data_IF_067687544697
#
_entry.id   IF_067687544697
#
_cell.length_a   1.000
_cell.length_b   1.000
_cell.length_c   1.000
_cell.angle_alpha   90.00
_cell.angle_beta   90.00
_cell.angle_gamma   90.00
#
_symmetry.space_group_name_H-M   'P 1'
#
loop_
_entity.id
_entity.type
_entity.pdbx_description
1 polymer ?
#
# COMPACT_ATOMS: atom_id res chain seq x y z
N UNK A 1 0.92 -2.69 4.22
CA UNK A 1 2.06 -2.93 5.14
C UNK A 1 3.34 -2.22 4.10
N UNK A 2 4.10 -1.79 4.46
CA UNK A 2 5.49 -1.26 3.99
C UNK A 2 6.85 -1.55 4.25
N UNK A 3 7.08 -2.73 3.78
CA UNK A 3 9.16 -3.54 3.80
C UNK A 3 9.83 -2.56 3.30
N UNK A 4 10.90 -2.07 3.82
CA UNK A 4 12.10 -1.22 3.68
C UNK A 4 13.45 -2.29 4.30
N UNK A 5 14.32 -2.37 3.65
CA UNK A 5 15.37 -3.44 4.36
C UNK A 5 15.58 -3.24 5.72
N UNK A 6 15.24 -2.55 6.48
CA UNK A 6 15.62 -2.63 8.01
C UNK A 6 13.74 -2.36 9.08
N UNK A 7 13.33 -2.62 8.42
CA UNK A 7 11.62 -2.32 9.21
C UNK A 7 10.76 -2.37 8.22
N UNK A 8 9.54 -3.21 8.80
CA UNK A 8 8.27 -2.90 8.52
C UNK A 8 7.31 -2.49 9.33
N UNK A 9 6.67 -1.53 8.66
CA UNK A 9 5.64 -0.79 8.68
C UNK A 9 4.49 -1.24 8.82
N UNK A 10 3.08 -1.08 9.71
CA UNK A 10 2.07 -1.59 9.78
C UNK A 10 1.01 -0.44 9.41
N UNK A 11 -0.59 -0.50 9.00
CA UNK A 11 -1.50 0.26 9.27
C UNK A 11 -2.66 -0.75 8.70
N UNK A 12 -3.77 -0.89 9.93
CA UNK A 12 -4.70 -1.28 10.00
C UNK A 12 -5.80 -0.20 9.09
N UNK A 13 -6.72 0.08 8.49
CA UNK A 13 -7.79 1.10 7.76
C UNK A 13 -9.19 0.44 7.68
N UNK A 14 -9.88 1.56 8.63
CA UNK A 14 -11.07 1.10 7.95
C UNK A 14 -11.84 1.53 6.39
N UNK A 15 -12.95 0.58 6.08
CA UNK A 15 -13.53 0.82 4.61
C UNK A 15 -13.07 -0.32 3.97
N UNK A 16 -13.78 -0.63 3.22
CA UNK A 16 -13.70 -1.55 2.18
C UNK A 16 -12.95 -0.90 1.01
N UNK A 17 -12.82 0.41 0.94
CA UNK A 17 -11.74 0.89 -0.35
C UNK A 17 -10.49 1.35 0.75
N UNK A 18 -10.33 1.22 1.87
CA UNK A 18 -9.33 1.54 2.49
C UNK A 18 -8.70 3.11 2.67
N UNK A 19 -10.18 4.28 2.31
CA UNK A 19 -9.90 5.35 2.72
C UNK A 19 -10.00 5.73 4.00
N UNK A 20 -10.38 4.95 4.75
CA UNK A 20 -11.00 5.68 6.32
C UNK A 20 -9.75 5.86 7.26
N UNK A 21 -10.70 5.69 8.53
CA UNK A 21 -9.72 5.87 9.37
C UNK A 21 -8.49 5.45 9.58
N UNK A 22 -7.29 4.97 10.29
CA UNK A 22 -6.22 4.43 10.88
C UNK A 22 -7.11 3.62 12.41
N UNK A 23 -7.18 2.48 12.02
CA UNK A 23 -7.64 1.64 13.43
C UNK A 23 -6.37 1.42 14.56
N UNK A 24 -5.28 0.71 13.59
CA UNK A 24 -4.29 0.58 14.26
C UNK A 24 -3.18 0.74 13.29
N UNK A 25 -1.47 0.89 13.91
CA UNK A 25 -0.79 0.66 13.74
C UNK A 25 0.52 -0.19 14.31
N UNK A 26 1.04 -0.49 13.62
CA UNK A 26 2.19 -1.26 14.16
C UNK A 26 3.64 -1.10 13.45
N UNK A 27 5.02 -1.30 14.49
CA UNK A 27 5.88 -1.29 13.22
C UNK A 27 7.14 -2.72 13.91
N UNK A 28 7.79 -3.07 13.36
CA UNK A 28 9.20 -3.95 13.50
C UNK A 28 10.18 -3.84 13.00
N UNK A 29 11.27 -4.09 12.90
CA UNK A 29 12.91 -4.10 12.69
C UNK A 29 12.89 -5.49 12.32
N UNK A 30 13.63 -5.01 11.43
CA UNK A 30 13.86 -6.55 9.99
C UNK A 30 15.43 -6.69 10.57
N UNK A 31 15.77 -7.59 11.61
CA UNK A 31 17.02 -7.97 11.89
C UNK A 31 17.86 -8.38 10.89
N UNK A 32 18.94 -7.56 10.60
CA UNK A 32 20.29 -8.13 9.65
C UNK A 32 20.21 -9.36 9.38
N UNK A 33 20.62 -9.83 7.58
CA UNK A 33 20.43 -11.28 7.26
C UNK A 33 21.71 -11.87 8.09
N UNK A 34 22.95 -10.90 8.52
CA UNK A 34 24.32 -11.72 9.91
C UNK A 34 23.55 -12.26 11.08
N UNK A 35 22.43 -11.74 11.81
CA UNK A 35 22.11 -12.31 12.82
C UNK A 35 20.94 -13.41 12.66
N UNK A 36 20.26 -13.57 11.25
CA UNK A 36 19.62 -14.55 11.35
C UNK A 36 19.42 -15.96 11.14
N UNK A 37 19.70 -16.44 12.54
CA UNK A 37 19.44 -17.75 12.85
C UNK A 37 17.80 -18.20 12.86
N UNK A 38 17.23 -18.66 11.80
CA UNK A 38 15.77 -19.67 11.22
C UNK A 38 14.89 -18.15 10.93
N UNK A 39 14.74 -17.51 11.10
CA UNK A 39 13.01 -16.22 10.55
C UNK A 39 14.06 -15.34 9.48
N UNK A 40 12.86 -14.75 9.00
CA UNK A 40 13.15 -14.07 7.82
C UNK A 40 12.58 -13.12 7.93
N UNK A 41 12.71 -11.77 6.89
CA UNK A 41 11.65 -10.83 7.11
C UNK A 41 10.21 -10.93 6.32
N UNK A 42 10.48 -12.05 5.27
CA UNK A 42 9.29 -12.60 4.90
C UNK A 42 8.14 -13.38 5.27
N UNK A 43 8.95 -14.56 6.69
CA UNK A 43 8.24 -14.87 7.26
C UNK A 43 7.42 -13.87 9.01
N UNK A 44 8.61 -13.26 8.94
CA UNK A 44 7.62 -12.22 10.05
C UNK A 44 6.56 -11.37 9.63
N UNK A 45 6.74 -11.02 8.19
CA UNK A 45 5.65 -10.63 7.27
C UNK A 45 4.43 -11.28 7.38
N UNK A 46 4.50 -12.85 7.16
CA UNK A 46 3.46 -13.89 6.80
C UNK A 46 2.64 -14.03 8.32
N UNK A 47 3.70 -13.66 9.24
CA UNK A 47 2.89 -14.01 10.59
C UNK A 47 2.48 -12.79 11.16
N UNK A 48 2.48 -11.33 10.74
CA UNK A 48 1.74 -10.30 11.45
C UNK A 48 0.99 -10.43 10.18
N UNK A 49 0.48 -10.88 9.07
CA UNK A 49 -0.99 -10.79 8.06
C UNK A 49 -1.56 -11.71 9.02
N UNK A 50 -1.14 -12.98 9.75
CA UNK A 50 -1.89 -14.01 10.05
C UNK A 50 -2.60 -13.47 11.25
N UNK A 51 -1.55 -13.00 12.02
CA UNK A 51 -1.47 -12.04 13.65
C UNK A 51 -2.56 -11.11 13.40
N UNK A 52 -2.89 -9.66 12.86
CA UNK A 52 -3.53 -8.92 12.25
C UNK A 52 -5.10 -9.53 11.83
N UNK A 53 -4.92 -10.77 10.94
CA UNK A 53 -6.04 -11.09 10.61
C UNK A 53 -7.19 -11.81 11.96
N UNK A 54 -6.52 -12.67 12.30
CA UNK A 54 -6.59 -12.93 14.20
C UNK A 54 -7.65 -12.22 14.69
N UNK A 55 -6.36 -11.17 15.17
CA UNK A 55 -6.77 -9.94 16.44
C UNK A 55 -8.00 -9.15 15.42
N UNK A 56 -7.94 -9.03 14.04
CA UNK A 56 -9.32 -8.74 13.48
C UNK A 56 -10.73 -8.88 13.81
N UNK A 57 -10.34 -10.54 13.32
CA UNK A 57 -11.63 -11.47 13.80
C UNK A 57 -12.14 -11.55 15.39
N UNK A 58 -11.13 -11.54 16.27
CA UNK A 58 -11.40 -11.13 17.66
C UNK A 58 -11.96 -10.19 18.23
N UNK A 59 -11.70 -8.87 17.52
CA UNK A 59 -12.51 -7.45 17.25
C UNK A 59 -14.10 -7.70 16.36
N UNK A 60 -14.18 -8.69 16.19
CA UNK A 60 -15.56 -8.38 15.43
C UNK A 60 -15.66 -7.64 13.93
N UNK A 61 -14.11 -7.41 13.04
CA UNK A 61 -13.96 -7.33 12.07
C UNK A 61 -13.47 -7.98 11.14
N UNK A 62 -13.84 -7.90 9.78
CA UNK A 62 -13.27 -8.78 9.00
C UNK A 62 -12.19 -8.10 8.22
N UNK A 63 -10.52 -8.66 7.39
CA UNK A 63 -9.97 -8.19 7.13
C UNK A 63 -10.60 -8.48 5.28
N UNK A 64 -10.66 -7.18 4.99
CA UNK A 64 -10.79 -7.80 3.66
C UNK A 64 -10.04 -7.71 2.18
N UNK A 65 -8.88 -6.62 2.40
CA UNK A 65 -7.50 -6.67 1.66
C UNK A 65 -5.91 -6.81 2.06
N UNK A 66 -5.26 -7.04 1.80
CA UNK A 66 -3.82 -6.48 2.45
C UNK A 66 -2.99 -6.69 1.46
N UNK A 67 -2.33 -4.88 1.06
CA UNK A 67 -1.37 -4.46 0.57
C UNK A 67 -0.34 -4.72 1.08
N UNK A 68 1.27 -5.09 0.52
CA UNK A 68 2.38 -4.95 0.94
C UNK A 68 3.24 -4.62 0.12
N UNK A 69 4.08 -3.23 0.30
CA UNK A 69 4.92 -2.77 -0.37
C UNK A 69 6.21 -2.85 0.19
N UNK A 70 7.08 -3.27 -1.07
CA UNK A 70 8.65 -3.11 -1.14
C UNK A 70 9.39 -2.57 -1.76
N UNK A 71 10.49 -2.60 -1.43
CA UNK A 71 11.82 -1.40 -1.73
C UNK A 71 12.45 -2.50 -2.95
N UNK A 72 12.95 -3.96 -2.49
CA UNK A 72 13.68 -5.23 -2.98
C UNK A 72 12.48 -6.28 -4.17
N UNK A 73 12.74 -6.06 -5.09
CA UNK A 73 11.87 -7.56 -5.58
C UNK A 73 12.48 -8.62 -5.19
N UNK A 74 13.73 -9.06 -5.08
CA UNK A 74 14.00 -10.56 -4.43
C UNK A 74 13.25 -10.84 -3.53
N UNK A 75 13.02 -9.54 -2.57
CA UNK A 75 11.98 -9.74 -1.08
C UNK A 75 10.43 -10.12 -1.34
N UNK A 76 10.54 -9.52 -2.36
CA UNK A 76 8.80 -9.47 -3.34
C UNK A 76 9.01 -10.91 -3.48
N UNK A 77 9.79 -11.30 -3.99
CA UNK A 77 9.71 -12.89 -4.58
C UNK A 77 9.70 -14.06 -3.72
N UNK A 78 10.21 -13.62 -2.26
CA UNK A 78 10.42 -14.37 -1.18
C UNK A 78 8.86 -14.50 -0.69
N UNK A 79 8.12 -13.56 -0.13
CA UNK A 79 6.93 -13.33 0.46
C UNK A 79 6.22 -13.81 -0.46
N UNK A 80 6.72 -13.79 -1.64
CA UNK A 80 5.16 -14.44 -2.37
C UNK A 80 4.78 -16.01 -2.30
N UNK A 81 6.58 -16.30 -2.77
CA UNK A 81 6.45 -17.67 -2.31
C UNK A 81 6.18 -18.32 -0.87
N UNK A 82 6.30 -17.57 0.26
CA UNK A 82 5.56 -18.21 1.43
C UNK A 82 4.40 -17.12 1.86
N UNK A 83 3.92 -16.55 1.10
CA UNK A 83 2.04 -16.44 1.19
C UNK A 83 1.59 -17.60 -0.04
N UNK A 84 2.43 -18.19 -0.86
CA UNK A 84 1.68 -19.93 -1.59
C UNK A 84 1.72 -20.75 -0.87
N UNK A 85 2.59 -21.01 -0.09
CA UNK A 85 3.00 -22.13 1.07
C UNK A 85 2.17 -21.71 2.43
N UNK A 86 2.06 -20.34 2.95
CA UNK A 86 1.02 -21.07 4.19
C UNK A 86 -0.76 -20.37 3.56
N UNK A 87 -0.68 -20.37 2.01
CA UNK A 87 -2.02 -20.10 1.62
C UNK A 87 -2.94 -18.64 1.95
N UNK A 88 -1.90 -18.00 2.14
CA UNK A 88 -2.54 -16.40 2.88
C UNK A 88 -3.13 -15.94 1.23
N UNK A 89 -4.26 -15.77 1.71
CA UNK A 89 -4.94 -15.31 0.30
C UNK A 89 -5.10 -13.98 0.79
N UNK A 90 -6.04 -12.71 -0.72
CA UNK A 90 -6.30 -11.78 -0.46
C UNK A 90 -5.05 -10.62 -0.30
N UNK A 91 -3.51 -10.75 -0.45
CA UNK A 91 -2.41 -10.57 -0.25
C UNK A 91 -2.13 -9.91 -2.28
N UNK A 92 -2.15 -8.14 -1.97
CA UNK A 92 -1.06 -8.05 -2.97
C UNK A 92 -0.14 -7.08 -3.23
N UNK A 93 1.06 -7.78 -3.83
CA UNK A 93 2.27 -7.03 -3.62
C UNK A 93 1.69 -5.96 -4.78
N UNK A 94 2.78 -4.87 -3.81
CA UNK A 94 2.23 -3.42 -4.90
C UNK A 94 3.80 -2.69 -4.93
N UNK A 95 4.41 -2.05 -6.01
CA UNK A 95 5.63 -1.74 -5.85
C UNK A 95 5.34 -0.50 -4.80
N UNK A 96 6.19 0.65 -4.19
CA UNK A 96 6.38 1.92 -3.25
C UNK A 96 5.83 2.80 -4.20
N UNK A 97 6.38 2.49 -5.75
CA UNK A 97 5.93 3.54 -6.44
C UNK A 97 4.78 3.77 -6.61
N UNK A 98 4.04 2.37 -6.88
CA UNK A 98 2.18 2.76 -6.77
C UNK A 98 1.70 2.79 -5.91
N UNK A 99 2.12 2.15 -4.58
CA UNK A 99 1.40 2.65 -3.56
C UNK A 99 1.43 4.03 -3.20
N UNK A 100 2.36 4.41 -3.38
CA UNK A 100 2.90 6.07 -3.77
C UNK A 100 1.87 6.75 -4.74
N UNK A 101 1.42 6.18 -5.84
CA UNK A 101 0.09 6.88 -7.15
C UNK A 101 -1.02 6.13 -6.04
N UNK A 102 -1.67 5.52 -5.57
CA UNK A 102 -2.57 5.15 -5.41
C UNK A 102 -2.74 6.06 -3.86
N UNK A 103 -2.12 6.56 -3.53
CA UNK A 103 -2.32 7.44 -2.34
C UNK A 103 -2.32 8.88 -2.58
N UNK A 104 -1.56 9.45 -3.80
CA UNK A 104 -1.86 10.83 -4.21
C UNK A 104 -3.13 11.14 -5.01
N UNK A 105 -3.79 9.40 -5.84
CA UNK A 105 -4.94 9.81 -6.17
C UNK A 105 -5.77 9.98 -5.36
N UNK A 106 -5.73 9.37 -3.92
CA UNK A 106 -6.36 9.80 -2.74
C UNK A 106 -6.48 11.01 -2.51
N UNK A 107 -5.78 11.68 -2.23
CA UNK A 107 -5.25 13.28 -1.67
C UNK A 107 -5.85 13.61 -2.93
N UNK A 108 -5.52 13.50 -4.23
CA UNK A 108 -6.86 14.20 -5.44
C UNK A 108 -7.75 14.30 -4.93
N UNK A 109 -8.43 12.94 -5.08
CA UNK A 109 -10.01 13.00 -4.82
C UNK A 109 -10.20 14.06 -3.51
N UNK A 110 -10.10 13.95 -2.61
CA UNK A 110 -10.25 14.82 -1.26
C UNK A 110 -9.88 16.04 -1.12
N UNK A 111 -9.13 16.56 -2.23
CA UNK A 111 -9.37 17.82 -2.65
C UNK A 111 -9.10 18.54 -3.80
N UNK A 112 -10.52 18.15 -4.41
CA UNK A 112 -10.92 18.31 -5.74
C UNK A 112 -9.87 18.46 -6.75
N UNK A 113 -8.71 17.89 -7.00
CA UNK A 113 -7.48 17.92 -8.08
C UNK A 113 -7.76 17.01 -8.76
N UNK A 114 -8.41 17.64 -9.99
CA UNK A 114 -7.93 16.79 -11.54
C UNK A 114 -6.55 15.63 -11.84
N UNK A 115 -5.70 15.99 -11.68
CA UNK A 115 -4.18 15.70 -11.88
C UNK A 115 -3.04 16.21 -10.46
N UNK A 116 -2.65 15.14 -10.04
CA UNK A 116 -1.74 15.38 -8.97
C UNK A 116 -0.66 14.97 -9.18
N UNK A 117 1.11 15.72 -9.44
CA UNK A 117 2.66 15.65 -9.79
C UNK A 117 2.77 14.65 -8.36
N UNK A 118 2.70 12.97 -8.56
CA UNK A 118 3.68 12.30 -7.17
C UNK A 118 5.21 12.65 -7.93
N UNK A 119 6.09 13.06 -6.57
CA UNK A 119 7.15 12.95 -6.62
C UNK A 119 7.77 11.79 -5.78
N UNK A 120 7.62 10.93 -5.85
CA UNK A 120 8.48 9.79 -4.97
C UNK A 120 9.77 9.76 -4.91
N UNK A 121 10.87 9.92 -3.54
CA UNK A 121 11.57 10.14 -3.52
C UNK A 121 12.34 8.61 -2.71
N UNK A 122 13.35 8.10 -3.31
CA UNK A 122 14.25 7.58 -2.57
C UNK A 122 15.30 7.54 -2.26
N UNK A 123 16.64 7.11 -1.56
CA UNK A 123 17.82 7.07 -1.39
C UNK A 123 18.52 7.77 -2.89
N UNK A 124 18.65 7.34 -3.80
CA UNK A 124 19.24 7.19 -4.92
C UNK A 124 18.63 7.37 -6.03
N UNK A 125 17.32 7.74 -6.12
CA UNK A 125 16.88 7.84 -7.21
C UNK A 125 15.22 8.33 -7.05
N UNK A 126 14.60 9.36 -8.06
CA UNK A 126 13.36 10.45 -7.80
C UNK A 126 12.88 9.66 -8.47
N UNK A 127 11.03 9.74 -8.70
CA UNK A 127 10.75 9.53 -10.04
C UNK A 127 9.44 10.48 -9.76
N UNK A 128 9.43 11.35 -10.60
CA UNK A 128 8.05 12.26 -10.97
C UNK A 128 6.95 11.75 -11.71
N UNK A 129 5.69 11.52 -11.51
CA UNK A 129 4.49 11.05 -12.36
C UNK A 129 3.72 11.99 -12.17
N UNK A 130 2.46 12.08 -13.21
CA UNK A 130 1.13 12.54 -12.86
C UNK A 130 -0.21 11.83 -12.86
N UNK A 131 -1.00 12.07 -11.70
CA UNK A 131 -1.93 10.98 -11.62
C UNK A 131 -3.31 11.52 -11.63
N UNK A 132 -3.90 11.16 -12.17
CA UNK A 132 -5.30 11.52 -12.41
C UNK A 132 -6.34 10.89 -11.08
N UNK A 133 -6.84 11.62 -10.59
CA UNK A 133 -7.94 11.19 -9.80
C UNK A 133 -8.69 10.41 -9.79
N UNK A 134 -9.59 10.58 -10.94
CA UNK A 134 -10.79 9.91 -11.09
C UNK A 134 -10.62 8.28 -11.46
N UNK A 135 -9.29 8.07 -12.37
CA UNK A 135 -9.51 6.55 -12.30
C UNK A 135 -7.99 6.26 -11.87
N UNK A 136 -7.17 6.90 -11.47
CA UNK A 136 -6.02 6.36 -10.73
C UNK A 136 -4.39 6.31 -12.01
N UNK A 137 -5.14 6.36 -13.15
CA UNK A 137 -3.94 6.54 -14.58
C UNK A 137 -2.82 7.08 -14.07
N UNK A 138 -1.74 6.73 -14.66
CA UNK A 138 -0.59 7.41 -14.82
C UNK A 138 -0.04 7.89 -15.91
N UNK A 139 0.53 9.41 -15.79
CA UNK A 139 1.25 9.69 -17.11
C UNK A 139 2.35 10.51 -16.76
N UNK A 140 3.16 10.65 -17.93
CA UNK A 140 4.86 11.39 -17.85
C UNK A 140 5.74 11.15 -16.44
N UNK A 141 5.72 9.90 -16.77
CA UNK A 141 6.88 9.79 -15.61
C UNK A 141 8.12 9.68 -15.88
N UNK A 142 8.63 10.09 -15.10
CA UNK A 142 10.09 10.61 -15.61
C UNK A 142 10.66 10.65 -14.19
N UNK A 143 11.97 9.08 -14.19
CA UNK A 143 12.87 8.69 -13.15
C UNK A 143 14.17 9.75 -13.49
N UNK A 144 14.55 9.72 -12.27
CA UNK A 144 16.03 10.27 -12.08
C UNK A 144 17.28 9.52 -11.53
N UNK A 145 18.21 9.42 -11.45
CA UNK A 145 19.16 9.03 -10.58
C UNK A 145 19.31 10.45 -9.41
N UNK A 146 20.01 10.26 -8.28
CA UNK A 146 19.71 11.39 -7.62
C UNK A 146 21.80 11.39 -7.23
N UNK A 147 21.82 12.43 -6.83
CA UNK A 147 23.40 12.05 -6.91
C UNK A 147 24.17 12.06 -5.40
N UNK A 148 25.19 11.53 -4.84
CA UNK A 148 25.38 11.47 -3.61
C UNK A 148 25.47 12.50 -2.64
N UNK A 149 26.04 13.45 -3.01
CA UNK A 149 25.75 15.36 -2.66
C UNK A 149 24.61 15.49 -2.02
N UNK A 150 24.25 15.48 -1.05
CA UNK A 150 22.53 16.09 -0.55
C UNK A 150 22.60 17.11 -1.02
N UNK A 151 23.41 18.22 -1.34
CA UNK A 151 22.94 19.40 -1.70
C UNK A 151 21.87 19.27 -3.40
N UNK A 152 23.47 18.98 -4.06
CA UNK A 152 22.84 18.69 -5.15
C UNK A 152 22.02 17.64 -5.72
N UNK A 153 21.39 16.82 -4.90
CA UNK A 153 20.59 15.97 -4.80
C UNK A 153 19.08 16.75 -4.27
N UNK A 154 18.91 17.63 -3.64
CA UNK A 154 17.96 18.82 -3.17
C UNK A 154 17.82 19.86 -4.35
N UNK A 155 18.64 19.87 -5.06
CA UNK A 155 18.57 21.31 -6.22
C UNK A 155 17.85 20.00 -7.57
N UNK A 156 18.76 18.88 -7.71
CA UNK A 156 17.92 18.12 -8.64
C UNK A 156 16.48 17.96 -8.78
N UNK A 157 15.81 17.19 -7.11
CA UNK A 157 14.26 17.52 -6.88
C UNK A 157 13.72 19.14 -7.00
N UNK A 158 14.22 20.15 -6.53
CA UNK A 158 13.33 21.17 -7.02
C UNK A 158 13.62 21.51 -8.55
N UNK A 159 14.27 21.07 -9.37
CA UNK A 159 14.30 21.12 -10.97
C UNK A 159 13.41 20.24 -11.71
N UNK A 160 12.92 18.52 -10.85
CA UNK A 160 12.41 18.12 -11.39
C UNK A 160 10.81 18.36 -10.96
N UNK A 161 10.29 19.11 -9.48
CA UNK A 161 9.57 19.63 -8.92
C UNK A 161 8.53 21.21 -10.03
N UNK A 162 9.90 21.96 -10.22
CA UNK A 162 9.58 23.02 -10.87
C UNK A 162 9.36 22.35 -12.73
N UNK A 163 9.74 21.38 -13.41
CA UNK A 163 8.84 21.24 -14.51
C UNK A 163 8.15 20.32 -14.32
N UNK A 164 7.24 20.17 -13.38
CA UNK A 164 6.26 20.12 -13.32
C UNK A 164 5.04 20.54 -14.03
N UNK A 165 5.36 22.07 -13.90
CA UNK A 165 4.47 23.12 -14.28
C UNK A 165 4.66 23.04 -15.66
N UNK A 166 5.35 22.81 -16.28
CA UNK A 166 5.44 22.70 -17.71
C UNK A 166 5.62 21.35 -18.50
N UNK A 167 4.65 20.31 -17.69
CA UNK A 167 3.91 19.34 -18.33
C UNK A 167 2.76 19.43 -19.05
N UNK A 168 2.39 18.74 -19.89
CA UNK A 168 1.09 18.73 -20.89
C UNK A 168 0.33 18.29 -20.40
N UNK A 169 0.09 17.44 -19.31
CA UNK A 169 -0.93 16.90 -18.31
C UNK A 169 -1.10 18.39 -17.46
N UNK A 170 -0.46 18.82 -16.93
CA UNK A 170 -0.99 20.58 -16.13
C UNK A 170 -1.52 19.90 -15.02
N UNK A 171 -0.64 19.37 -13.73
CA UNK A 171 -1.35 19.04 -12.48
C UNK A 171 -1.29 19.99 -11.94
N UNK A 172 -2.69 20.28 -11.17
CA UNK A 172 -3.20 21.20 -10.41
C UNK A 172 -2.24 21.04 -8.54
N UNK A 173 -1.67 20.44 -8.06
CA UNK A 173 -0.78 20.01 -7.35
C UNK A 173 0.68 18.88 -7.68
N UNK A 174 1.62 19.34 -6.25
CA UNK A 174 2.45 18.03 -6.54
C UNK A 174 2.42 17.76 -4.67
N UNK A 175 2.33 16.50 -5.13
CA UNK A 175 2.28 15.30 -3.96
C UNK A 175 4.03 14.35 -3.45
N UNK A 176 4.60 14.75 -2.39
CA UNK A 176 5.85 14.21 -1.88
C UNK A 176 5.67 13.13 -1.35
N UNK A 177 6.31 12.04 -1.68
CA UNK A 177 6.07 10.56 -1.11
C UNK A 177 7.80 10.02 -0.87
N UNK A 178 8.20 10.23 0.24
CA UNK A 178 9.62 9.73 0.67
C UNK A 178 9.75 8.10 1.34
N UNK A 179 10.50 7.50 0.79
CA UNK A 179 10.67 6.21 1.42
C UNK A 179 12.41 6.10 1.84
N UNK A 180 12.25 6.51 3.35
CA UNK A 180 13.75 6.44 4.13
C UNK A 180 14.21 7.69 3.52
N UNK A 181 13.51 9.06 3.44
CA UNK A 181 13.54 10.22 3.28
C UNK A 181 13.11 11.28 4.23
N UNK A 182 13.79 12.41 4.86
CA UNK A 182 13.25 12.79 5.49
C UNK A 182 12.77 14.23 4.68
N UNK A 183 10.78 14.18 3.97
CA UNK A 183 10.42 14.88 3.48
C UNK A 183 10.45 16.36 4.23
N UNK A 184 10.18 16.39 5.33
CA UNK A 184 10.17 17.86 6.14
C UNK A 184 11.45 18.45 6.29
N UNK A 185 12.40 17.80 6.16
CA UNK A 185 13.37 18.65 5.76
C UNK A 185 13.45 19.41 4.57
N UNK A 186 13.70 18.57 3.68
CA UNK A 186 13.55 19.11 2.01
C UNK A 186 12.95 19.50 1.28
N UNK A 187 11.08 19.75 2.13
CA UNK A 187 10.26 20.16 1.51
C UNK A 187 9.96 21.90 0.91
N UNK A 188 10.94 22.58 2.23
CA UNK A 188 10.80 24.34 2.09
C UNK A 188 11.59 24.43 0.53
N UNK A 189 12.81 23.61 0.28
CA UNK A 189 13.17 23.94 -0.91
C UNK A 189 12.66 23.32 -2.07
N UNK A 190 11.52 22.51 -1.85
CA UNK A 190 10.80 21.77 -3.05
C UNK A 190 9.80 23.30 -3.15
N UNK A 191 9.29 23.49 -2.44
CA UNK A 191 7.79 24.52 -2.26
C UNK A 191 8.70 25.87 -2.95
N UNK A 192 9.79 26.64 -2.92
CA UNK A 192 10.41 27.99 -3.56
C UNK A 192 10.74 27.40 -4.85
N UNK A 193 10.67 26.23 -5.13
CA UNK A 193 11.02 25.73 -6.77
C UNK A 193 9.96 25.81 -8.00
N UNK A 194 8.52 25.91 -6.89
CA UNK A 194 7.12 25.94 -8.05
C UNK A 194 6.06 26.64 -7.36
N UNK A 195 5.37 26.90 -7.95
CA UNK A 195 4.44 27.88 -7.71
C UNK A 195 2.91 27.05 -7.14
N UNK A 196 3.15 25.43 -7.37
CA UNK A 196 2.18 24.44 -7.62
C UNK A 196 1.79 24.32 -5.77
N UNK A 197 0.66 24.24 -5.47
CA UNK A 197 0.77 23.60 -4.12
C UNK A 197 1.65 22.26 -3.62
N UNK A 198 2.15 22.11 -2.81
CA UNK A 198 3.02 21.24 -2.97
C UNK A 198 2.56 20.86 -0.73
N UNK A 199 1.98 19.43 -1.45
CA UNK A 199 1.55 18.64 0.09
C UNK A 199 2.11 17.16 0.47
N UNK A 200 2.38 17.08 1.28
CA UNK A 200 3.10 15.62 1.46
C UNK A 200 2.11 15.12 2.67
N UNK A 201 2.10 13.49 2.99
CA UNK A 201 1.22 12.84 3.72
C UNK A 201 1.63 13.38 5.13
N UNK A 202 0.42 13.41 6.08
CA UNK A 202 0.48 13.32 7.37
C UNK A 202 1.25 12.70 8.30
N UNK A 203 2.07 11.43 7.70
CA UNK A 203 2.19 10.41 8.43
C UNK A 203 3.06 10.02 7.24
N UNK A 204 4.45 10.72 7.34
CA UNK A 204 5.26 10.15 6.36
C UNK A 204 5.58 8.41 6.43
N UNK A 205 5.87 8.09 7.82
CA UNK A 205 6.49 6.61 7.85
C UNK A 205 5.38 5.86 7.31
N UNK A 206 4.32 5.72 7.70
CA UNK A 206 3.54 5.22 7.59
C UNK A 206 2.89 5.24 5.70
N UNK A 207 2.82 5.98 5.41
CA UNK A 207 2.15 6.82 3.75
C UNK A 207 2.47 5.51 2.90
N UNK A 208 3.50 4.92 3.01
CA UNK A 208 3.41 4.06 2.39
C UNK A 208 2.72 2.55 2.32
N UNK A 209 2.60 1.92 3.69
CA UNK A 209 1.72 1.32 3.81
C UNK A 209 0.21 1.32 3.95
N UNK A 210 -0.35 2.66 3.97
CA UNK A 210 -1.51 3.36 3.58
C UNK A 210 -1.77 3.19 2.56
N UNK A 211 -1.07 3.47 1.48
CA UNK A 211 -1.16 4.14 -0.14
C UNK A 211 -1.35 2.09 -0.45
N UNK A 212 -0.11 1.01 0.04
CA UNK A 212 -0.44 -0.05 -0.46
C UNK A 212 -1.79 -0.75 0.37
N UNK A 213 -2.37 -0.92 1.23
CA UNK A 213 -3.63 -0.88 1.65
C UNK A 213 -5.06 -0.33 0.71
N UNK A 214 -4.72 1.30 0.04
CA UNK A 214 -5.65 1.55 -1.16
C UNK A 214 -5.70 0.65 -2.16
N UNK A 215 -4.36 0.58 -2.77
CA UNK A 215 -3.93 0.21 -3.62
C UNK A 215 -4.30 -1.00 -4.13
N UNK A 216 -4.34 -2.25 -2.99
CA UNK A 216 -5.41 -3.49 -2.79
C UNK A 216 -6.40 -3.32 -2.58
N UNK A 217 -7.21 -2.34 -2.21
CA UNK A 217 -8.45 -2.09 -2.12
C UNK A 217 -9.20 -2.16 -3.50
N UNK A 218 -8.60 -1.63 -4.12
CA UNK A 218 -8.82 -0.60 -5.81
C UNK A 218 -8.05 -1.34 -6.64
N UNK A 219 -7.88 -2.96 -6.15
CA UNK A 219 -7.17 -4.18 -7.13
C UNK A 219 -7.51 -3.87 -8.86
N UNK A 220 -8.51 -4.02 -8.94
CA UNK A 220 -9.33 -3.73 -11.14
C UNK A 220 -8.41 -2.86 -11.66
N UNK A 221 -8.39 -1.47 -10.96
CA UNK A 221 -7.82 -0.56 -11.84
C UNK A 221 -6.58 -0.22 -12.13
N UNK A 222 -5.63 -0.87 -10.83
CA UNK A 222 -3.89 -0.62 -11.20
C UNK A 222 -4.05 -2.12 -12.25
N UNK A 223 -4.38 -2.69 -13.07
CA UNK A 223 -3.81 -3.87 -13.83
C UNK A 223 -3.88 -3.18 -15.52
N UNK A 224 -4.41 -2.08 -15.45
CA UNK A 224 -4.09 -1.28 -16.97
C UNK A 224 -2.82 -0.15 -16.43
N UNK A 225 -2.63 -0.22 -15.66
CA UNK A 225 -1.53 0.81 -15.45
C UNK A 225 0.14 0.21 -15.24
N UNK A 226 -0.03 -1.19 -14.41
CA UNK A 226 1.10 -2.27 -14.66
C UNK A 226 2.06 -2.11 -16.24
N UNK A 227 0.60 -2.54 -16.86
CA UNK A 227 1.28 -2.27 -18.68
C UNK A 227 1.66 -1.14 -19.07
N UNK A 228 1.34 -0.23 -18.89
CA UNK A 228 2.14 0.95 -18.99
C UNK A 228 3.24 1.54 -18.57
N UNK A 229 3.97 0.87 -17.32
CA UNK A 229 4.58 1.04 -16.45
C UNK A 229 5.91 -0.25 -17.17
N UNK A 230 5.70 -1.43 -17.71
CA UNK A 230 6.57 -1.95 -18.31
C UNK A 230 6.77 -1.56 -19.49
N UNK A 231 6.30 -0.96 -20.11
CA UNK A 231 6.96 -0.11 -21.51
C UNK A 231 7.27 0.98 -21.28
N UNK A 232 7.34 2.10 -20.23
CA UNK A 232 7.99 2.55 -20.00
C UNK A 232 9.96 2.32 -19.06
N UNK A 233 9.47 0.94 -18.60
CA UNK A 233 11.18 -0.03 -17.99
C UNK A 233 11.86 0.11 -19.16
N UNK A 234 11.44 0.07 -20.48
CA UNK A 234 12.06 0.03 -21.52
C UNK A 234 13.15 1.01 -22.10
N UNK A 235 14.42 1.37 -21.58
CA UNK A 235 15.23 2.26 -22.14
C UNK A 235 15.53 1.79 -23.70
N UNK A 236 14.62 2.56 -24.53
CA UNK A 236 14.52 2.18 -26.28
C UNK A 236 15.89 2.23 -26.63
N UNK A 237 17.23 2.39 -25.94
CA UNK A 237 18.63 2.50 -26.29
C UNK A 237 19.36 0.98 -26.19
N UNK A 238 18.45 -0.09 -25.65
CA UNK A 238 19.16 -1.29 -25.22
C UNK A 238 19.65 -1.56 -24.07
N UNK A 239 19.91 -0.22 -23.14
CA UNK A 239 20.40 -0.73 -21.65
C UNK A 239 19.47 -1.27 -21.05
N UNK A 240 20.06 -2.44 -20.44
CA UNK A 240 19.03 -3.49 -19.60
C UNK A 240 19.29 -3.17 -18.14
N UNK A 241 18.09 -2.56 -17.63
CA UNK A 241 18.53 -2.41 -15.81
C UNK A 241 18.79 -3.98 -14.99
N UNK A 242 20.34 -3.62 -15.09
CA UNK A 242 20.62 -5.08 -14.35
C UNK A 242 19.74 -5.59 -12.75
N UNK A 243 18.70 -4.78 -12.25
CA UNK A 243 17.83 -5.57 -11.34
C UNK A 243 16.64 -5.47 -12.04
N UNK A 244 16.49 -5.40 -13.20
CA UNK A 244 14.81 -5.62 -13.77
C UNK A 244 14.95 -7.24 -14.56
N UNK A 245 16.02 -7.85 -14.08
CA UNK A 245 16.24 -9.52 -14.98
C UNK A 245 16.75 -10.30 -13.72
N UNK A 246 15.57 -11.38 -13.62
CA UNK A 246 15.67 -12.29 -12.45
C UNK A 246 16.72 -13.13 -12.87
N UNK A 247 17.67 -13.58 -12.29
CA UNK A 247 18.61 -14.47 -11.90
C UNK A 247 18.65 -15.60 -12.89
N UNK A 248 17.67 -16.19 -13.39
CA UNK A 248 16.84 -17.18 -14.30
C UNK A 248 17.10 -17.07 -16.03
N UNK A 249 17.15 -16.00 -16.09
CA UNK A 249 17.31 -15.74 -17.39
C UNK A 249 18.86 -15.94 -18.64
N UNK A 250 20.11 -15.48 -17.61
CA UNK A 250 21.55 -15.90 -18.04
C UNK A 250 22.10 -16.66 -17.64
N UNK A 251 21.81 -18.16 -17.45
CA UNK A 251 22.81 -19.57 -17.73
C UNK A 251 23.26 -19.48 -19.25
N UNK A 252 24.27 -18.60 -19.27
CA UNK A 252 25.75 -18.96 -19.97
C UNK A 252 25.98 -20.20 -19.33
N UNK A 253 26.12 -21.16 -20.21
CA UNK A 253 27.07 -22.25 -19.01
C UNK A 253 28.54 -21.99 -19.69
N UNK A 254 29.35 -21.69 -18.78
CA UNK A 254 30.92 -21.53 -18.79
C UNK A 254 31.62 -22.63 -19.82
N UNK A 255 30.90 -22.77 -20.96
CA UNK A 255 31.52 -23.36 -21.72
C UNK A 255 31.27 -23.97 -23.05
N UNK A 256 31.08 -22.83 -23.79
CA UNK A 256 31.07 -22.22 -25.23
C UNK A 256 32.48 -21.71 -25.46
N UNK A 257 33.44 -21.76 -26.09
CA UNK A 257 34.46 -21.70 -27.03
C UNK A 257 34.28 -20.49 -27.62
N UNK A 258 34.75 -20.05 -28.83
CA UNK A 258 34.41 -18.73 -29.22
C UNK A 258 33.19 -18.76 -30.44
N UNK A 259 32.67 -19.84 -30.48
CA UNK A 259 31.41 -20.38 -31.69
C UNK A 259 29.93 -19.64 -30.94
N UNK A 260 29.76 -19.25 -29.53
CA UNK A 260 28.58 -18.99 -29.18
C UNK A 260 27.15 -18.66 -30.14
N UNK A 261 27.42 -19.23 -31.28
CA UNK A 261 26.30 -18.70 -32.21
C UNK A 261 24.90 -18.40 -31.69
N UNK A 262 24.41 -17.79 -32.19
CA UNK A 262 22.66 -17.57 -31.30
C UNK A 262 21.91 -18.62 -32.67
N UNK A 263 20.82 -19.20 -32.13
CA UNK A 263 19.84 -19.93 -33.25
C UNK A 263 19.29 -19.20 -34.37
N UNK A 264 19.53 -18.39 -35.12
CA UNK A 264 19.10 -18.15 -36.21
C UNK A 264 20.07 -17.58 -36.85
N UNK A 265 21.18 -17.86 -37.55
CA UNK A 265 22.37 -17.46 -38.35
C UNK A 265 22.06 -18.62 -39.05
N UNK A 266 21.38 -18.90 -39.97
CA UNK A 266 21.72 -20.24 -41.16
C UNK A 266 22.47 -19.17 -42.00
N UNK A 267 23.49 -19.28 -42.75
CA UNK A 267 23.55 -18.75 -43.82
C UNK A 267 22.93 -19.27 -44.99
N UNK A 268 22.83 -18.56 -46.07
CA UNK A 268 22.04 -18.79 -46.99
C UNK A 268 23.53 -19.07 -47.86
N UNK A 269 23.96 -20.38 -48.20
CA UNK A 269 25.08 -20.77 -49.23
C UNK A 269 24.47 -20.48 -50.59
N UNK A 270 24.78 -19.87 -51.73
CA UNK A 270 24.10 -19.90 -52.99
C UNK A 270 24.44 -21.48 -53.98
N UNK A 271 25.31 -21.81 -53.49
CA UNK A 271 25.88 -23.12 -54.34
C UNK A 271 25.44 -24.71 -54.63
N UNK A 272 24.56 -24.92 -53.61
CA UNK A 272 23.73 -26.43 -54.15
C UNK A 272 22.41 -26.31 -54.89
N UNK A 273 23.05 -26.23 -56.37
CA UNK A 273 21.86 -26.80 -57.30
C UNK A 273 22.11 -28.61 -57.17
N UNK A 274 20.62 -29.29 -56.61
CA UNK A 274 20.60 -30.67 -56.72
C UNK A 274 19.36 -30.88 -57.40
N UNK A 275 19.11 -31.44 -58.68
CA UNK A 275 18.25 -31.59 -59.67
C UNK A 275 17.55 -32.67 -59.41
N UNK A 276 15.98 -33.00 -59.51
CA UNK A 276 15.61 -34.23 -59.42
C UNK A 276 14.22 -34.50 -58.79
N UNK A 277 12.93 -33.81 -58.88
CA UNK A 277 12.17 -34.77 -60.00
C UNK A 277 10.77 -35.47 -59.28
N UNK A 278 9.82 -35.20 -59.64
CA UNK A 278 8.31 -35.59 -58.97
C UNK A 278 8.20 -36.76 -59.56
N UNK A 279 7.49 -37.60 -58.13
CA UNK A 279 6.27 -38.10 -58.59
C UNK A 279 5.53 -38.60 -56.99
N UNK A 280 4.27 -38.89 -57.73
CA UNK A 280 3.06 -38.88 -56.45
C UNK A 280 2.93 -40.21 -55.86
N UNK A 281 2.53 -40.21 -54.86
CA UNK A 281 1.13 -41.18 -54.73
C UNK A 281 0.68 -41.25 -52.96
N UNK A 282 -0.19 -40.60 -52.89
CA UNK A 282 -1.80 -40.76 -52.16
C UNK A 282 -1.73 -42.34 -52.17
N UNK A 283 -2.12 -42.47 -50.31
CA UNK A 283 -2.84 -43.84 -49.62
C UNK A 283 -1.52 -44.22 -48.74
N UNK A 284 -1.76 -44.78 -47.32
CA UNK A 284 -2.97 -45.35 -46.92
C UNK A 284 -3.22 -44.48 -45.83
N UNK A 285 -4.55 -44.58 -45.24
CA UNK A 285 -5.32 -44.68 -44.24
C UNK A 285 -5.23 -45.86 -43.25
N UNK A 286 -4.95 -46.11 -42.50
CA UNK A 286 -5.19 -47.66 -41.54
C UNK A 286 -4.64 -47.08 -39.87
N UNK A 287 -5.34 -46.32 -38.49
CA UNK A 287 -6.06 -47.06 -37.44
C UNK A 287 -4.81 -47.81 -36.76
N UNK A 288 -4.46 -46.60 -35.76
CA UNK A 288 -4.43 -47.55 -34.42
C UNK A 288 -4.94 -46.50 -33.38
N UNK A 289 -5.86 -46.73 -33.08
CA UNK A 289 -7.04 -45.64 -32.06
C UNK A 289 -6.26 -47.03 -30.89
N UNK A 290 -5.97 -46.32 -29.89
CA UNK A 290 -5.72 -46.94 -28.43
C UNK A 290 -7.09 -46.61 -27.84
N UNK A 291 -8.22 -47.50 -27.72
CA UNK A 291 -8.82 -47.18 -26.71
C UNK A 291 -9.29 -48.49 -26.04
N UNK A 292 -9.35 -48.30 -24.91
CA UNK A 292 -10.04 -49.10 -23.23
C UNK A 292 -8.96 -49.84 -22.94
N UNK A 293 -8.41 -49.99 -21.28
CA UNK A 293 -9.58 -50.13 -20.43
C UNK A 293 -9.86 -49.17 -18.95
N UNK A 294 -11.24 -48.87 -18.98
CA UNK A 294 -11.36 -48.65 -17.63
C UNK A 294 -11.09 -49.74 -16.22
N UNK A 295 -10.45 -48.99 -15.26
CA UNK A 295 -11.00 -50.07 -14.03
C UNK A 295 -11.45 -49.34 -12.88
N UNK A 296 -13.04 -49.05 -13.14
CA UNK A 296 -13.71 -48.01 -11.72
C UNK A 296 -13.83 -49.20 -10.79
N UNK A 297 -13.99 -49.17 -9.50
CA UNK A 297 -13.71 -49.68 -8.45
C UNK A 297 -12.39 -49.99 -7.28
N UNK A 298 -12.12 -49.34 -6.45
CA UNK A 298 -11.81 -49.70 -5.05
C UNK A 298 -11.64 -48.26 -4.69
N UNK A 299 -13.20 -48.01 -4.08
CA UNK A 299 -12.91 -46.65 -3.71
C UNK A 299 -14.51 -46.56 -2.61
N UNK A 300 -14.23 -47.33 -1.41
CA UNK A 300 -15.47 -47.58 -0.44
C UNK A 300 -14.95 -47.83 0.98
N UNK A 301 -14.07 -47.78 1.35
CA UNK A 301 -13.61 -47.86 2.81
C UNK A 301 -13.30 -46.68 3.82
N UNK A 302 -13.01 -45.41 3.19
CA UNK A 302 -12.50 -44.33 4.03
C UNK A 302 -14.03 -43.28 4.25
N UNK A 303 -15.01 -43.33 3.50
CA UNK A 303 -15.89 -42.55 3.87
C UNK A 303 -16.95 -43.10 5.00
N UNK A 304 -16.72 -44.40 5.70
CA UNK A 304 -17.15 -44.36 7.05
C UNK A 304 -17.16 -43.82 8.15
N UNK A 305 -15.51 -44.08 8.41
CA UNK A 305 -14.84 -43.45 9.35
C UNK A 305 -15.30 -41.63 9.48
N UNK A 306 -15.51 -40.62 8.54
CA UNK A 306 -15.62 -39.56 8.56
C UNK A 306 -17.45 -39.54 9.33
N UNK A 307 -18.24 -40.00 8.75
CA UNK A 307 -19.32 -39.74 9.41
C UNK A 307 -19.25 -40.33 11.04
N UNK A 308 -19.07 -41.47 11.13
CA UNK A 308 -18.84 -41.74 12.98
C UNK A 308 -18.25 -41.19 13.92
N UNK A 309 -17.16 -40.34 13.16
CA UNK A 309 -16.25 -38.92 13.83
C UNK A 309 -16.70 -38.03 14.33
N UNK A 310 -17.90 -37.42 12.91
CA UNK A 310 -19.25 -36.63 13.19
C UNK A 310 -19.91 -36.01 13.91
N UNK A 311 -20.78 -37.34 13.86
CA UNK A 311 -21.94 -38.06 15.05
C UNK A 311 -21.26 -38.07 16.59
N UNK A 312 -20.05 -38.77 16.96
CA UNK A 312 -19.44 -38.46 17.96
C UNK A 312 -18.68 -37.39 18.25
N UNK A 313 -18.73 -36.41 17.67
CA UNK A 313 -18.45 -34.89 17.96
C UNK A 313 -19.77 -34.14 18.39
N UNK A 314 -20.94 -34.17 17.35
CA UNK A 314 -22.28 -33.74 17.58
C UNK A 314 -22.48 -34.37 19.24
N UNK A 315 -22.25 -35.71 19.40
CA UNK A 315 -22.79 -35.96 20.62
C UNK A 315 -21.98 -35.27 22.02
N UNK A 316 -20.98 -35.35 21.58
CA UNK A 316 -19.73 -34.89 22.86
C UNK A 316 -20.05 -33.45 23.30
N UNK A 317 -20.64 -33.03 21.81
CA UNK A 317 -20.58 -31.15 21.96
C UNK A 317 -22.21 -30.78 22.89
N UNK A 318 -23.14 -32.16 22.57
CA UNK A 318 -23.95 -32.05 22.97
C UNK A 318 -24.31 -32.02 24.83
N UNK A 319 -23.13 -32.89 25.25
CA UNK A 319 -23.06 -33.33 26.16
C UNK A 319 -22.74 -32.12 27.38
N UNK A 320 -21.64 -31.53 27.21
CA UNK A 320 -20.75 -30.30 27.69
C UNK A 320 -21.56 -29.14 27.56
N UNK A 321 -22.54 -29.11 27.30
CA UNK A 321 -24.05 -28.02 27.24
C UNK A 321 -25.23 -28.21 28.72
N UNK A 322 -24.51 -28.88 29.89
CA UNK A 322 -25.43 -28.20 30.73
C UNK A 322 -25.40 -27.44 31.82
N UNK A 323 -26.67 -26.62 31.75
CA UNK A 323 -25.91 -25.48 32.24
C UNK A 323 -26.20 -25.60 34.09
N UNK A 324 -25.29 -24.79 34.68
CA UNK A 324 -25.06 -25.11 35.83
C UNK A 324 -25.69 -23.82 36.62
N UNK A 325 -27.26 -23.91 36.57
CA UNK A 325 -27.82 -22.93 36.79
C UNK A 325 -28.13 -23.31 38.22
N UNK A 326 -27.20 -23.35 39.20
CA UNK A 326 -27.84 -22.84 40.80
C UNK A 326 -26.73 -22.80 41.65
N UNK A 327 -26.12 -21.70 41.59
CA UNK A 327 -25.32 -20.90 42.84
C UNK A 327 -25.40 -19.51 43.14
N UNK A 328 -26.81 -18.94 43.78
CA UNK A 328 -27.20 -17.75 44.33
C UNK A 328 -26.04 -17.86 45.58
N UNK A 329 -25.28 -16.54 45.65
CA UNK A 329 -24.66 -16.43 46.93
C UNK A 329 -25.91 -15.25 47.68
N UNK A 330 -26.51 -15.31 48.71
CA UNK A 330 -27.01 -15.03 49.92
C UNK A 330 -26.35 -14.32 50.46
N UNK A 331 -26.25 -12.87 50.07
CA UNK A 331 -25.57 -11.77 51.11
C UNK A 331 -26.67 -11.44 52.42
N UNK A 332 -26.13 -12.09 53.60
CA UNK A 332 -26.85 -12.15 54.76
C UNK A 332 -25.87 -12.86 56.04
N UNK A 333 -24.99 -13.02 56.01
CA UNK A 333 -24.04 -13.38 57.27
C UNK A 333 -22.59 -12.72 57.45
N UNK A 334 -22.81 -12.10 58.18
CA UNK A 334 -21.07 -11.47 59.04
C UNK A 334 -21.43 -10.02 59.75
N UNK A 335 -22.12 -10.11 60.51
CA UNK A 335 -22.28 -8.73 61.70
C UNK A 335 -21.72 -9.49 62.83
N UNK A 336 -20.74 -8.49 63.63
CA UNK A 336 -20.12 -8.18 65.10
C UNK A 336 -18.90 -8.90 64.83
N UNK A 337 -17.45 -8.27 64.82
CA UNK A 337 -17.49 -6.86 65.97
C UNK A 337 -16.85 -5.80 65.64
N UNK A 338 -17.49 -4.34 65.90
CA UNK A 338 -16.46 -3.20 65.97
C UNK A 338 -16.19 -2.74 67.66
N UNK A 339 -15.55 -2.24 68.00
CA UNK A 339 -15.39 -0.75 68.54
C UNK A 339 -14.23 0.09 68.33
N UNK A 340 -14.36 1.64 67.99
CA UNK A 340 -15.00 2.42 68.05
C UNK A 340 -14.49 3.56 67.99
N UNK A 341 -15.19 4.86 66.98
CA UNK A 341 -15.13 6.08 66.78
C UNK A 341 -13.99 6.95 67.01
N UNK A 342 -14.09 7.72 66.10
CA UNK A 342 -14.86 9.16 66.03
C UNK A 342 -15.49 10.03 64.60
N UNK A 343 -16.47 10.44 64.40
CA UNK A 343 -17.43 10.98 63.28
C UNK A 343 -17.31 12.33 63.16
N UNK A 344 -16.95 12.95 62.25
CA UNK A 344 -17.88 14.40 61.58
C UNK A 344 -19.01 14.39 60.81
N UNK A 345 -19.64 15.40 61.62
CA UNK A 345 -21.32 15.92 61.46
C UNK A 345 -21.53 15.97 59.94
N UNK A 346 -23.18 15.63 59.91
CA UNK A 346 -23.95 15.75 58.62
C UNK A 346 -23.77 17.35 58.08
N UNK A 347 -23.24 17.26 56.81
CA UNK A 347 -23.62 18.27 56.11
C UNK A 347 -24.80 18.51 55.77
N UNK A 348 -24.93 20.13 55.73
CA UNK A 348 -26.52 21.28 55.79
C UNK A 348 -26.38 21.02 54.69
N UNK A 349 -27.99 21.15 53.98
CA UNK A 349 -28.72 21.90 52.64
C UNK A 349 -28.24 22.66 52.00
N UNK A 350 -27.94 22.36 50.75
CA UNK A 350 -27.71 23.48 50.10
C UNK A 350 -27.88 24.85 50.39
N UNK A 351 -27.10 25.85 49.90
CA UNK A 351 -27.71 27.58 49.85
C UNK A 351 -28.18 27.15 48.67
N UNK A 352 -29.13 28.38 48.31
CA UNK A 352 -30.26 29.17 47.73
C UNK A 352 -28.92 30.05 47.25
N UNK A 353 -29.65 30.21 45.97
CA UNK A 353 -28.13 30.67 45.46
C UNK A 353 -28.93 32.22 45.44
N UNK A 354 -28.21 32.93 46.05
CA UNK A 354 -28.76 35.10 46.10
C UNK A 354 -28.12 35.03 44.88
N UNK A 355 -28.90 36.55 44.20
CA UNK A 355 -28.91 36.60 42.68
C UNK A 355 -27.33 37.01 42.54
N UNK A 356 -27.41 36.76 41.51
CA UNK A 356 -25.84 37.59 40.53
C UNK A 356 -25.92 38.74 40.53
N UNK A 357 -24.98 39.65 40.69
CA UNK A 357 -25.08 41.19 40.72
C UNK A 357 -24.82 41.00 39.14
N UNK A 358 -25.98 42.11 38.91
CA UNK A 358 -25.46 42.56 37.03
C UNK A 358 -24.08 42.98 36.61
N UNK A 359 -24.45 42.16 35.46
CA UNK A 359 -23.00 42.65 34.94
C UNK A 359 -23.04 43.69 34.03
N UNK A 360 -21.87 44.73 34.15
CA UNK A 360 -21.55 45.98 33.71
C UNK A 360 -22.24 46.03 32.21
N UNK A 361 -22.83 46.90 31.79
CA UNK A 361 -23.22 47.32 30.11
C UNK A 361 -21.75 46.97 29.38
N UNK A 362 -22.27 46.53 28.24
CA UNK A 362 -21.36 46.33 27.07
C UNK A 362 -21.05 47.65 27.13
N UNK A 363 -19.50 48.11 26.87
CA UNK A 363 -18.75 49.33 26.47
C UNK A 363 -19.44 49.53 24.61
N UNK A 364 -19.73 50.95 24.41
CA UNK A 364 -20.37 51.32 23.58
C UNK A 364 -19.53 51.11 22.64
N UNK A 365 -19.70 50.19 21.03
CA UNK A 365 -18.94 49.87 19.74
C UNK A 365 -18.50 51.10 19.19
N UNK A 366 -17.16 51.27 18.50
CA UNK A 366 -16.48 52.04 17.85
C UNK A 366 -17.48 52.64 16.78
N UNK A 367 -17.99 54.15 16.48
CA UNK A 367 -18.57 54.20 15.91
C UNK A 367 -17.59 53.58 13.85
N UNK A 368 -18.15 53.76 13.29
CA UNK A 368 -18.00 53.02 12.14
C UNK A 368 -17.41 54.67 11.43
N UNK A 369 -16.18 55.13 10.96
CA UNK A 369 -15.95 56.39 9.86
C UNK A 369 -17.02 56.52 9.10
N UNK A 370 -17.43 57.94 9.88
CA UNK A 370 -18.19 58.43 8.69
C UNK A 370 -18.07 58.40 6.90
N UNK A 371 -18.89 58.55 5.93
CA UNK A 371 -18.08 58.76 4.34
C UNK A 371 -17.70 59.72 3.97
N UNK A 372 -16.26 59.88 3.72
CA UNK A 372 -15.63 61.04 3.26
C UNK A 372 -16.06 61.97 2.10
N UNK A 373 -16.83 63.16 2.66
CA UNK A 373 -17.08 64.26 1.54
C UNK A 373 -16.26 64.37 0.05
N UNK A 374 -16.89 64.09 -1.11
CA UNK A 374 -16.36 64.41 -2.17
C UNK A 374 -15.42 65.70 -2.16
N UNK A 375 -14.43 65.51 -3.17
CA UNK A 375 -13.51 66.50 -2.78
C UNK A 375 -14.00 67.86 -3.98
N UNK A 376 -13.67 69.03 -3.40
CA UNK A 376 -13.92 70.01 -4.22
C UNK A 376 -13.43 69.70 -5.85
N UNK A 377 -14.35 70.32 -7.01
CA UNK A 377 -14.06 70.08 -8.35
C UNK A 377 -12.70 71.59 -8.81
N UNK A 378 -12.11 71.40 -9.46
CA UNK A 378 -11.25 72.22 -9.96
C UNK A 378 -11.64 73.42 -10.54
N UNK A 379 -11.17 74.69 -9.79
CA UNK A 379 -11.98 75.97 -10.28
C UNK A 379 -11.41 76.24 -12.00
N UNK A 380 -11.92 76.93 -12.52
CA UNK A 380 -11.91 77.34 -13.82
C UNK A 380 -10.95 78.76 -14.35
N UNK A 381 -9.84 78.19 -14.95
CA UNK A 381 -9.14 79.15 -15.13
C UNK A 381 -10.13 80.61 -16.23
N UNK A 382 -10.07 81.59 -15.86
CA UNK A 382 -10.15 82.68 -17.01
C UNK A 382 -9.21 83.34 -17.10
N UNK A 383 -9.17 84.32 -18.52
CA UNK A 383 -10.19 85.10 -18.99
C UNK A 383 -10.17 84.37 -20.77
#
# INVERSE_FOLDING_TARGET
MSMAPTAVRMVLVEGENGDGATVDEDNFDVADAADAATVTASDQVVSAILGTRQGAAEGGYQLASTGVTFTDPLEAAALRDKLAAHKVENVMLVSAFLAAAALAQAVGHQTNYAQTALLYIEPDTATLAVVDSADGSIADVQRQALPADDEAAVAQLAAMVSNAENLQTRPDAVFVVGSGIDIPMIKPALEAATTLPLTAPEEPETALARGAALASAHAPLFSSSTAALAYAQDPGTGALNPLAVAPGYFATPDAAGEDGLAYSAVPDDPDEFFTGSQTAATALVDADYHQRSSFRRVGSAVAGIFVIGVVALVVSLAIAIRPTANVRPSPNQNVVVAPTRPAPAPAAPAPVQAPAPAAPAPAPAPEAPAPAAPAPAPAPEAP
#
